data_IF_930409737629
#
_entry.id   IF_930409737629
#
_cell.length_a   1.000
_cell.length_b   1.000
_cell.length_c   1.000
_cell.angle_alpha   90.00
_cell.angle_beta   90.00
_cell.angle_gamma   90.00
#
_symmetry.space_group_name_H-M   'P 1'
#
loop_
_entity.id
_entity.type
_entity.pdbx_description
1 polymer ?
#
# COMPACT_ATOMS: atom_id res chain seq x y z
N UNK A 1 8.31 8.67 1.84
CA UNK A 1 7.71 8.32 0.84
C UNK A 1 6.55 9.98 0.52
N UNK A 2 5.88 10.44 1.29
CA UNK A 2 5.03 11.61 0.99
C UNK A 2 5.62 12.80 0.68
N UNK A 3 5.46 13.64 -0.27
CA UNK A 3 5.61 14.98 -0.78
C UNK A 3 4.57 15.35 -1.53
N UNK A 4 4.40 16.74 -0.94
CA UNK A 4 3.21 17.86 -1.08
C UNK A 4 3.45 17.90 -2.66
N UNK A 5 2.11 17.42 -3.49
CA UNK A 5 2.20 17.67 -4.44
C UNK A 5 2.81 16.74 -5.90
N UNK A 6 2.84 15.29 -4.34
CA UNK A 6 3.00 13.92 -5.20
C UNK A 6 2.02 13.20 -5.42
N UNK A 7 1.76 11.53 -5.52
CA UNK A 7 0.80 11.05 -5.01
C UNK A 7 -0.62 11.11 -4.50
N UNK A 8 -1.36 10.89 -4.65
CA UNK A 8 -2.53 11.41 -3.59
C UNK A 8 -3.05 9.86 -2.52
N UNK A 9 -2.55 8.75 -3.12
CA UNK A 9 -1.96 7.49 -1.93
C UNK A 9 -0.42 6.91 -2.40
N UNK A 10 0.12 6.31 -0.92
CA UNK A 10 0.87 5.33 -1.51
C UNK A 10 0.57 3.95 -0.34
N UNK A 11 0.66 3.41 -0.78
CA UNK A 11 0.38 2.13 -0.44
C UNK A 11 1.92 1.25 -0.28
N UNK A 12 2.30 0.77 0.98
CA UNK A 12 3.41 0.01 0.79
C UNK A 12 2.95 -1.78 0.74
N UNK A 13 3.72 -2.05 -0.49
CA UNK A 13 3.95 -3.70 -0.34
C UNK A 13 4.77 -4.65 0.40
N UNK A 14 5.07 -5.55 1.48
CA UNK A 14 5.78 -5.88 2.93
C UNK A 14 5.49 -7.67 2.18
N UNK A 15 4.93 -7.96 0.77
CA UNK A 15 4.90 -9.17 0.85
C UNK A 15 6.19 -9.82 0.36
N UNK A 16 7.44 -9.07 -0.07
CA UNK A 16 8.55 -9.90 -0.11
C UNK A 16 9.36 -9.63 1.20
N UNK A 17 9.72 -8.27 1.54
CA UNK A 17 10.66 -8.15 2.80
C UNK A 17 9.69 -6.26 3.64
N UNK A 18 9.59 -6.98 4.90
CA UNK A 18 8.76 -5.37 5.69
C UNK A 18 9.64 -4.94 5.73
N UNK A 19 9.68 -3.15 5.63
CA UNK A 19 10.71 -2.63 5.99
C UNK A 19 9.96 -1.55 6.83
N UNK A 20 10.24 -1.50 8.29
CA UNK A 20 8.73 -1.07 9.12
C UNK A 20 9.38 0.54 8.77
N UNK A 21 10.04 1.15 8.54
CA UNK A 21 10.57 2.46 8.42
C UNK A 21 9.91 3.23 7.38
N UNK A 22 9.26 2.47 6.16
CA UNK A 22 8.84 2.78 5.18
C UNK A 22 7.02 3.01 5.21
N UNK A 23 6.98 1.77 6.02
CA UNK A 23 5.38 1.33 6.21
C UNK A 23 4.54 1.80 7.21
N UNK A 24 5.70 2.43 8.26
CA UNK A 24 5.07 3.54 9.26
C UNK A 24 5.03 5.07 8.28
N UNK A 25 5.11 5.27 7.08
CA UNK A 25 4.65 6.39 6.41
C UNK A 25 4.25 6.12 5.03
N UNK A 26 3.52 4.61 5.46
CA UNK A 26 2.51 4.71 3.99
C UNK A 26 1.32 4.77 4.64
N UNK A 27 0.59 5.39 3.48
CA UNK A 27 -1.30 5.52 4.03
C UNK A 27 -1.17 4.09 4.30
N UNK A 28 -1.27 2.65 3.42
CA UNK A 28 -1.95 1.17 3.72
C UNK A 28 -0.47 0.15 3.37
N UNK A 29 -0.24 -0.58 4.23
CA UNK A 29 0.56 -1.75 4.16
C UNK A 29 -0.43 -3.38 3.71
N UNK A 30 0.13 -3.20 2.59
CA UNK A 30 -0.37 -4.71 2.17
C UNK A 30 0.70 -5.59 1.62
N UNK A 31 -0.17 -6.94 2.25
CA UNK A 31 1.05 -8.36 2.46
C UNK A 31 1.05 -9.49 0.77
N UNK A 32 -0.58 -9.53 0.44
CA UNK A 32 -0.85 -9.78 -0.48
C UNK A 32 -1.56 -9.03 -1.53
N UNK A 33 -1.43 -9.23 -2.83
CA UNK A 33 -2.19 -8.45 -3.71
C UNK A 33 -3.52 -9.03 -3.73
N UNK A 34 -3.83 -9.95 -3.04
CA UNK A 34 -5.32 -10.43 -3.15
C UNK A 34 -5.86 -9.52 -2.34
N UNK A 35 -5.39 -9.02 -1.17
CA UNK A 35 -6.28 -7.93 -0.33
C UNK A 35 -6.20 -6.53 -1.04
N UNK A 36 -5.59 -6.75 -2.17
CA UNK A 36 -5.51 -4.95 -2.86
C UNK A 36 -6.87 -5.05 -4.22
N UNK A 37 -6.77 -6.51 -4.35
CA UNK A 37 -7.37 -6.55 -5.76
C UNK A 37 -8.98 -6.72 -5.65
N UNK A 38 -9.19 -7.49 -3.77
CA UNK A 38 -10.93 -7.72 -3.24
C UNK A 38 -10.88 -5.93 -3.13
N UNK A 39 -10.16 -5.43 -2.37
CA UNK A 39 -10.63 -3.77 -2.05
C UNK A 39 -10.72 -2.75 -3.45
N UNK A 40 -10.44 -3.42 -4.33
CA UNK A 40 -10.27 -2.21 -5.32
C UNK A 40 -11.19 -2.68 -6.48
N UNK A 41 -11.65 -4.38 -6.75
CA UNK A 41 -12.17 -5.01 -7.54
C UNK A 41 -13.76 -4.81 -7.57
N UNK A 42 -14.44 -4.74 -9.09
CA UNK A 42 -15.74 -4.71 -9.21
C UNK A 42 -16.50 -6.13 -8.29
N UNK A 43 -17.25 -5.56 -7.16
CA UNK A 43 -18.45 -6.17 -7.06
C UNK A 43 -19.22 -6.86 -7.78
N UNK A 44 -18.58 -7.89 -8.53
CA UNK A 44 -19.72 -8.71 -9.15
C UNK A 44 -21.05 -9.58 -8.50
#
# INVERSE_FOLDING_TARGET
>A
ARRPGGADLFICYGGVQLRESVAAKADWLVFNFQDLIESFGVCC
#
